data_IF_914040010500
#
_entry.id   IF_914040010500
#
_cell.length_a   1.000
_cell.length_b   1.000
_cell.length_c   1.000
_cell.angle_alpha   90.00
_cell.angle_beta   90.00
_cell.angle_gamma   90.00
#
_symmetry.space_group_name_H-M   'P 1'
#
loop_
_entity.id
_entity.type
_entity.pdbx_description
1 polymer ?
#
# COMPACT_ATOMS: atom_id res chain seq x y z
N UNK A 1 -9.75 -54.26 2.04
CA UNK A 1 -10.66 -53.56 2.45
C UNK A 1 -10.11 -52.00 2.45
N UNK A 2 -10.66 -51.05 1.87
CA UNK A 2 -10.05 -49.74 1.66
C UNK A 2 -10.83 -48.72 3.07
N UNK A 3 -9.40 -48.00 3.48
CA UNK A 3 -10.56 -47.27 3.72
C UNK A 3 -9.84 -45.54 3.40
N UNK A 4 -10.50 -45.06 2.95
CA UNK A 4 -10.20 -43.19 2.34
C UNK A 4 -9.80 -42.60 3.40
N UNK A 5 -8.95 -42.11 3.21
CA UNK A 5 -8.53 -40.78 4.17
C UNK A 5 -8.77 -39.75 3.61
N UNK A 6 -9.78 -38.97 4.28
CA UNK A 6 -10.49 -37.79 4.76
C UNK A 6 -9.26 -36.66 4.27
N UNK A 7 -9.17 -35.96 3.40
CA UNK A 7 -8.26 -34.77 2.74
C UNK A 7 -9.04 -33.26 4.21
N UNK A 8 -7.86 -33.31 4.80
CA UNK A 8 -7.87 -31.88 6.11
C UNK A 8 -6.96 -30.94 5.72
N UNK A 9 -7.22 -30.08 4.25
CA UNK A 9 -6.46 -29.46 4.22
C UNK A 9 -6.82 -27.50 3.20
N UNK A 10 -7.61 -27.14 4.13
CA UNK A 10 -8.26 -26.11 4.06
C UNK A 10 -8.83 -25.13 5.24
N UNK A 11 -7.75 -25.33 6.07
CA UNK A 11 -7.41 -24.25 7.84
C UNK A 11 -6.39 -23.84 7.79
N UNK A 12 -5.47 -23.84 7.26
CA UNK A 12 -3.97 -24.14 7.53
C UNK A 12 -3.78 -22.50 6.52
N UNK A 13 -4.15 -21.92 5.58
CA UNK A 13 -4.26 -20.91 4.99
C UNK A 13 -4.33 -19.49 5.65
N UNK A 14 -5.63 -19.48 6.36
CA UNK A 14 -5.65 -18.75 7.03
C UNK A 14 -5.45 -18.10 8.25
N UNK A 15 -5.17 -18.99 9.15
CA UNK A 15 -4.19 -18.75 10.29
C UNK A 15 -2.66 -17.92 10.34
N UNK A 16 -2.23 -18.75 9.31
CA UNK A 16 -0.57 -18.26 8.70
C UNK A 16 -0.09 -16.86 8.17
N UNK A 17 -1.65 -16.75 7.47
CA UNK A 17 -1.79 -15.24 6.94
C UNK A 17 -1.99 -14.28 7.95
N UNK A 18 -2.90 -14.38 8.86
CA UNK A 18 -3.08 -13.36 10.20
C UNK A 18 -2.20 -13.64 10.85
N UNK A 19 -1.11 -14.57 11.22
CA UNK A 19 0.16 -14.52 12.31
C UNK A 19 0.73 -13.70 11.60
N UNK A 20 1.11 -13.76 10.15
CA UNK A 20 2.12 -13.10 9.39
C UNK A 20 1.74 -11.15 9.33
N UNK A 21 0.67 -11.06 9.27
CA UNK A 21 0.25 -9.53 9.56
C UNK A 21 0.29 -9.14 10.87
N UNK A 22 -0.12 -9.27 12.03
CA UNK A 22 -0.01 -9.48 13.19
C UNK A 22 1.79 -9.44 13.53
N UNK A 23 2.55 -10.15 13.12
CA UNK A 23 3.75 -9.97 13.03
C UNK A 23 4.69 -8.54 12.25
N UNK A 24 4.18 -8.58 11.21
CA UNK A 24 4.64 -7.68 10.29
C UNK A 24 4.06 -5.93 11.14
N UNK A 25 3.20 -5.80 11.86
CA UNK A 25 2.85 -4.61 12.71
C UNK A 25 3.38 -4.23 14.30
N UNK A 26 3.76 -5.62 14.56
CA UNK A 26 4.71 -5.47 15.65
C UNK A 26 6.43 -5.45 15.55
N UNK A 27 6.68 -5.73 14.23
CA UNK A 27 7.89 -5.20 14.01
C UNK A 27 8.08 -3.56 13.72
N UNK A 28 6.80 -3.07 13.70
CA UNK A 28 7.04 -1.46 13.46
C UNK A 28 5.99 -0.91 14.51
N UNK A 29 6.34 -1.54 15.37
CA UNK A 29 5.43 -0.78 16.75
C UNK A 29 4.26 -0.42 16.89
N UNK A 30 3.48 -1.25 15.91
CA UNK A 30 2.35 -0.52 15.56
C UNK A 30 1.24 -1.73 16.53
N UNK A 31 0.48 -1.89 17.47
CA UNK A 31 -0.04 -2.54 18.07
C UNK A 31 -1.14 -2.85 16.96
N UNK A 32 -1.20 -5.01 16.68
CA UNK A 32 -2.28 -5.69 16.13
C UNK A 32 -3.41 -5.82 16.58
N UNK A 33 -4.38 -5.01 15.29
CA UNK A 33 -5.82 -5.28 15.82
C UNK A 33 -6.95 -5.63 14.38
N UNK A 34 -7.24 -6.21 14.89
CA UNK A 34 -8.32 -7.10 13.50
C UNK A 34 -8.78 -5.98 12.48
N UNK A 35 -8.79 -4.43 13.09
CA UNK A 35 -9.15 -3.77 11.64
C UNK A 35 -7.96 -3.27 10.94
N UNK A 36 -6.66 -3.14 11.85
CA UNK A 36 -5.43 -2.66 11.10
C UNK A 36 -5.06 -3.66 10.38
N UNK A 37 -4.89 -5.02 10.87
CA UNK A 37 -5.02 -6.40 9.99
C UNK A 37 -5.62 -6.71 8.43
N UNK A 38 -6.84 -5.96 9.18
CA UNK A 38 -7.99 -6.04 8.10
C UNK A 38 -7.84 -4.47 6.76
N UNK A 39 -7.54 -3.51 7.18
CA UNK A 39 -6.91 -2.59 6.72
C UNK A 39 -5.54 -2.31 5.47
N UNK A 40 -4.57 -3.27 6.69
CA UNK A 40 -3.22 -3.31 5.56
C UNK A 40 -3.34 -4.89 4.62
N UNK A 41 -3.85 -5.69 5.77
CA UNK A 41 -4.48 -6.78 4.15
C UNK A 41 -5.20 -6.18 2.84
N UNK A 42 -6.28 -5.81 2.94
CA UNK A 42 -6.71 -4.74 1.95
C UNK A 42 -6.11 -4.31 0.46
N UNK A 43 -5.17 -3.28 1.46
CA UNK A 43 -4.24 -2.30 0.52
C UNK A 43 -2.67 -3.80 -0.20
N UNK A 44 -2.85 -4.29 0.78
CA UNK A 44 -1.82 -5.54 0.43
C UNK A 44 -1.40 -6.54 -1.28
N UNK A 45 -3.18 -6.56 -0.76
CA UNK A 45 -3.82 -7.66 -1.71
C UNK A 45 -4.11 -6.73 -3.17
N UNK A 46 -4.19 -5.78 -3.17
CA UNK A 46 -4.49 -5.02 -4.75
C UNK A 46 -3.73 -3.79 -4.86
N UNK A 47 -3.12 -3.50 -5.02
CA UNK A 47 -1.82 -2.80 -5.52
C UNK A 47 -2.35 -1.33 -6.13
N UNK A 48 -2.93 -0.91 -6.20
CA UNK A 48 -3.75 0.08 -6.66
C UNK A 48 -4.05 1.49 -6.27
N UNK A 49 -3.00 1.64 -5.55
CA UNK A 49 -3.16 3.03 -4.58
C UNK A 49 -4.55 3.57 -4.00
N UNK A 50 -5.13 2.83 -3.52
CA UNK A 50 -6.65 3.08 -3.05
C UNK A 50 -6.81 4.41 -2.55
N UNK A 51 -7.72 5.36 -2.37
CA UNK A 51 -7.73 6.15 -1.37
C UNK A 51 -8.74 5.31 -0.02
N UNK A 52 -9.00 6.16 1.31
CA UNK A 52 -9.77 5.63 1.82
C UNK A 52 -11.09 5.34 2.19
N UNK A 53 -11.80 6.04 0.70
CA UNK A 53 -12.95 5.55 0.88
C UNK A 53 -12.92 4.54 0.03
N UNK A 54 -12.13 4.33 -0.74
CA UNK A 54 -11.95 3.11 -1.50
C UNK A 54 -11.73 1.70 -0.82
N UNK A 55 -10.76 1.92 0.34
CA UNK A 55 -10.33 1.13 1.37
C UNK A 55 -11.43 0.42 2.04
N UNK A 56 -12.05 1.71 2.56
CA UNK A 56 -13.10 1.70 3.47
C UNK A 56 -14.60 0.78 2.91
N UNK A 57 -14.34 0.58 1.78
CA UNK A 57 -15.35 -0.08 0.65
C UNK A 57 -14.92 -1.56 0.61
N UNK A 58 -13.78 -1.56 0.50
CA UNK A 58 -13.02 -3.23 0.67
C UNK A 58 -13.21 -3.85 1.87
N UNK A 59 -12.90 -2.90 2.78
CA UNK A 59 -13.14 -3.81 4.41
C UNK A 59 -14.52 -3.64 4.78
N UNK A 60 -15.50 -3.12 4.42
CA UNK A 60 -16.66 -2.86 5.22
C UNK A 60 -17.08 -4.77 4.33
N UNK A 61 -16.52 -4.75 3.40
CA UNK A 61 -17.31 -6.37 2.69
C UNK A 61 -16.94 -8.03 4.03
N UNK A 62 -16.01 -7.50 4.80
CA UNK A 62 -15.32 -8.51 5.59
C UNK A 62 -15.61 -7.98 7.23
N UNK A 63 -15.70 -6.49 7.27
CA UNK A 63 -16.10 -5.59 8.80
C UNK A 63 -17.26 -4.99 8.57
N UNK A 64 -18.10 -5.68 8.39
CA UNK A 64 -19.40 -4.66 8.00
C UNK A 64 -20.05 -3.70 8.91
N UNK A 65 -19.43 -3.51 10.24
CA UNK A 65 -20.21 -2.88 11.70
C UNK A 65 -18.48 -1.38 11.60
N UNK A 66 -17.71 -1.83 10.71
CA UNK A 66 -16.08 -0.94 10.44
C UNK A 66 -16.84 0.57 10.52
N UNK A 67 -16.03 1.70 10.93
CA UNK A 67 -16.76 3.13 10.53
C UNK A 67 -15.54 4.09 9.59
N UNK A 68 -15.74 4.76 9.35
CA UNK A 68 -14.74 5.44 8.26
C UNK A 68 -13.86 6.30 8.67
N UNK A 69 -13.70 6.65 9.96
CA UNK A 69 -12.76 7.19 11.01
C UNK A 69 -12.15 6.19 11.84
N UNK A 70 -12.73 4.67 11.89
CA UNK A 70 -12.06 3.59 12.00
C UNK A 70 -10.58 3.40 11.01
N UNK A 71 -11.23 3.31 10.08
CA UNK A 71 -10.26 2.79 8.72
C UNK A 71 -9.08 4.18 8.85
N UNK A 72 -9.68 5.71 8.71
CA UNK A 72 -8.73 6.71 8.60
C UNK A 72 -7.56 6.07 10.10
N UNK A 73 -8.57 5.96 11.09
CA UNK A 73 -7.38 6.08 12.38
C UNK A 73 -6.39 4.84 12.23
N UNK A 74 -7.01 3.46 11.47
CA UNK A 74 -5.82 2.62 11.00
C UNK A 74 -4.48 2.74 9.88
N UNK A 75 -5.17 3.25 8.85
CA UNK A 75 -4.07 4.17 8.32
C UNK A 75 -3.19 5.41 8.49
N UNK A 76 -3.91 6.18 9.86
CA UNK A 76 -2.87 6.97 10.42
C UNK A 76 -1.50 6.00 11.31
N UNK A 77 -2.08 5.05 11.71
CA UNK A 77 -0.98 4.14 12.47
C UNK A 77 -0.36 3.56 11.37
N UNK A 78 -1.09 3.01 10.51
CA UNK A 78 0.36 2.10 9.33
C UNK A 78 1.13 3.01 8.69
N UNK A 79 0.91 4.27 8.50
CA UNK A 79 1.39 5.33 8.14
C UNK A 79 2.65 5.80 8.69
N UNK A 80 2.46 6.13 10.56
CA UNK A 80 3.46 6.34 10.97
C UNK A 80 4.54 5.02 11.27
N UNK A 81 3.95 3.84 11.33
CA UNK A 81 4.67 2.56 11.33
C UNK A 81 5.33 2.26 10.20
N UNK A 82 5.27 3.63 9.28
CA UNK A 82 6.32 3.05 7.81
C UNK A 82 5.50 1.64 7.26
N UNK A 83 4.84 1.74 7.29
CA UNK A 83 4.12 0.06 6.69
C UNK A 83 3.40 0.61 5.27
N UNK A 84 2.90 1.81 4.84
CA UNK A 84 2.05 2.16 4.18
C UNK A 84 3.00 3.86 3.87
N UNK A 85 2.93 4.01 2.47
CA UNK A 85 3.11 5.49 2.23
C UNK A 85 1.77 6.37 1.67
N UNK A 86 1.95 7.53 2.18
CA UNK A 86 0.81 8.74 2.02
C UNK A 86 1.24 8.88 0.52
N UNK A 87 0.28 9.64 -0.76
CA UNK A 87 0.99 9.75 -2.04
C UNK A 87 -0.16 10.66 -2.38
N UNK A 88 0.07 12.09 -2.27
CA UNK A 88 -0.94 12.99 -2.90
C UNK A 88 -0.44 13.86 -3.99
N UNK A 89 -1.39 13.99 -4.36
CA UNK A 89 -1.64 14.58 -6.05
C UNK A 89 -2.29 15.87 -5.74
N UNK A 90 -2.15 17.17 -6.35
CA UNK A 90 -2.75 18.07 -6.17
C UNK A 90 -4.17 18.35 -7.15
N UNK A 91 -5.07 18.76 -6.06
CA UNK A 91 -6.45 18.50 -6.25
C UNK A 91 -7.41 17.03 -6.08
N UNK A 92 -6.27 15.95 -5.79
CA UNK A 92 -7.18 14.77 -6.14
C UNK A 92 -6.75 14.13 -4.47
N UNK A 93 -8.27 13.12 -3.84
CA UNK A 93 -7.66 12.09 -2.69
C UNK A 93 -6.65 11.87 -2.23
N UNK A 94 -6.33 11.92 -0.58
CA UNK A 94 -5.21 11.22 -0.69
C UNK A 94 -5.04 9.70 -1.06
N UNK A 95 -4.03 8.86 -1.21
CA UNK A 95 -4.39 7.91 -1.28
C UNK A 95 -2.92 7.37 -0.83
N UNK A 96 -2.71 5.68 -1.08
CA UNK A 96 -2.25 5.35 -0.09
C UNK A 96 -1.21 3.98 -0.96
N UNK A 97 -0.14 3.57 -0.39
CA UNK A 97 0.71 2.62 -1.41
C UNK A 97 1.41 1.99 -0.60
N UNK A 98 1.51 0.60 -0.73
CA UNK A 98 2.25 0.00 0.27
C UNK A 98 3.62 -0.24 -0.27
N UNK A 99 4.03 0.56 -1.51
CA UNK A 99 5.63 0.24 -1.92
C UNK A 99 6.20 1.50 -0.75
N UNK A 100 7.39 -0.02 0.08
CA UNK A 100 8.31 0.92 0.49
C UNK A 100 9.31 1.17 0.33
N UNK A 101 9.65 0.57 -0.93
CA UNK A 101 11.29 1.07 -1.84
C UNK A 101 10.96 2.35 -2.49
N UNK A 102 12.02 2.94 -2.54
CA UNK A 102 12.21 4.38 -3.15
C UNK A 102 11.64 4.14 -4.43
N UNK A 103 10.53 5.00 -5.22
CA UNK A 103 10.24 4.78 -6.53
C UNK A 103 9.18 6.06 -6.53
N UNK A 104 9.19 6.37 -8.18
CA UNK A 104 8.10 7.98 -8.69
C UNK A 104 6.76 7.22 -8.37
N UNK A 105 5.91 7.79 -8.91
CA UNK A 105 4.38 7.67 -9.08
C UNK A 105 4.25 8.26 -10.38
N UNK A 106 3.64 7.90 -11.63
CA UNK A 106 3.15 7.66 -12.48
C UNK A 106 1.37 8.27 -12.55
N UNK A 107 0.81 9.51 -12.58
CA UNK A 107 -0.48 9.79 -12.54
C UNK A 107 -1.36 9.99 -13.97
N UNK A 108 -1.59 8.79 -14.73
CA UNK A 108 -2.52 9.04 -15.60
C UNK A 108 -3.45 9.63 -15.79
N UNK A 109 -3.69 10.75 -16.41
CA UNK A 109 -4.50 11.71 -16.19
C UNK A 109 -5.86 11.50 -16.92
N UNK A 110 -5.71 10.66 -17.78
CA UNK A 110 -6.86 9.77 -18.62
C UNK A 110 -7.65 9.12 -18.03
N UNK A 111 -7.15 7.98 -17.39
CA UNK A 111 -7.57 7.09 -16.28
C UNK A 111 -7.61 7.36 -14.88
N UNK A 112 -7.06 8.06 -14.49
CA UNK A 112 -7.03 8.26 -12.75
C UNK A 112 -6.27 7.40 -12.12
N UNK A 113 -5.93 6.29 -12.92
CA UNK A 113 -4.88 5.70 -12.56
C UNK A 113 -3.62 6.09 -12.10
N UNK A 114 -2.66 5.79 -10.74
CA UNK A 114 -1.18 5.86 -10.31
C UNK A 114 -0.34 4.45 -10.41
N UNK A 115 0.55 4.92 -11.22
CA UNK A 115 1.21 3.72 -11.31
C UNK A 115 2.84 3.40 -10.83
N UNK A 116 3.51 2.84 -10.20
CA UNK A 116 4.49 2.78 -9.73
C UNK A 116 5.69 2.56 -10.48
N UNK A 117 6.91 3.77 -10.58
CA UNK A 117 7.56 3.70 -11.21
C UNK A 117 9.13 3.46 -10.48
N UNK A 118 9.24 2.58 -10.62
CA UNK A 118 11.12 2.09 -10.03
C UNK A 118 12.11 2.89 -10.60
N UNK A 119 12.84 3.57 -9.31
CA UNK A 119 13.53 4.15 -9.84
C UNK A 119 15.09 3.26 -9.64
N UNK A 120 16.31 3.75 -10.27
CA UNK A 120 17.38 3.01 -10.42
C UNK A 120 18.06 3.71 -8.67
N UNK A 121 19.01 2.52 -8.45
CA UNK A 121 19.25 3.14 -7.22
C UNK A 121 21.03 4.66 -7.16
N UNK A 122 21.02 4.29 -8.32
CA UNK A 122 22.16 5.09 -9.01
C UNK A 122 21.57 6.93 -9.25
N UNK A 123 20.37 6.38 -9.63
CA UNK A 123 19.58 7.68 -9.89
C UNK A 123 18.93 8.09 -8.96
N UNK A 124 18.76 7.96 -7.63
CA UNK A 124 17.96 8.68 -6.12
C UNK A 124 19.41 8.66 -5.55
N UNK A 125 20.65 8.39 -5.87
CA UNK A 125 22.01 8.54 -4.76
C UNK A 125 22.64 9.90 -5.47
N UNK A 126 21.73 10.21 -7.19
CA UNK A 126 22.31 11.26 -7.87
C UNK A 126 21.26 12.66 -7.28
N UNK A 127 20.10 12.34 -6.55
CA UNK A 127 19.05 12.94 -6.64
C UNK A 127 19.12 13.36 -5.05
N UNK A 128 19.70 12.85 -4.17
CA UNK A 128 20.57 13.16 -3.08
C UNK A 128 21.67 14.15 -3.16
N UNK A 129 22.84 14.05 -3.95
CA UNK A 129 24.11 14.51 -4.51
C UNK A 129 24.11 16.06 -4.75
N UNK A 130 22.65 16.35 -5.38
CA UNK A 130 22.23 17.56 -5.64
C UNK A 130 21.88 18.98 -4.57
N UNK A 131 21.30 17.69 -3.49
CA UNK A 131 21.20 19.03 -2.42
C UNK A 131 22.77 19.46 -1.76
N UNK A 132 22.21 21.00 -1.15
CA UNK A 132 23.40 21.72 -0.80
C UNK A 132 23.78 20.80 0.42
N UNK A 133 25.62 21.53 0.42
CA UNK A 133 26.19 20.75 1.45
C UNK A 133 25.33 21.06 3.34
N UNK A 134 25.08 20.23 4.04
CA UNK A 134 24.94 20.02 5.01
C UNK A 134 23.22 19.57 4.96
N UNK A 135 22.65 19.45 3.63
CA UNK A 135 21.24 19.19 4.07
C UNK A 135 21.66 17.46 3.94
N UNK A 136 20.47 16.74 3.98
CA UNK A 136 20.04 15.28 3.71
C UNK A 136 18.54 15.15 3.59
N UNK A 137 18.23 14.44 2.53
CA UNK A 137 16.74 13.63 2.35
C UNK A 137 16.66 12.80 3.10
N UNK A 138 15.01 12.79 3.59
CA UNK A 138 14.72 11.71 4.59
C UNK A 138 13.77 11.10 3.62
N UNK A 139 13.39 11.68 2.55
CA UNK A 139 12.72 11.32 1.86
C UNK A 139 12.57 11.73 0.38
N UNK A 140 12.35 11.32 -0.78
CA UNK A 140 12.03 11.75 -2.10
C UNK A 140 11.10 11.56 -2.57
N UNK A 141 10.25 12.42 -3.29
CA UNK A 141 8.85 12.41 -3.87
C UNK A 141 8.88 12.67 -5.43
N UNK A 142 9.06 11.72 -6.11
CA UNK A 142 8.93 12.20 -7.94
C UNK A 142 7.55 11.53 -8.30
N UNK A 143 6.82 12.83 -8.49
CA UNK A 143 5.60 12.74 -9.24
C UNK A 143 5.44 12.48 -10.52
N UNK A 144 4.84 11.83 -11.77
CA UNK A 144 4.70 12.54 -13.28
C UNK A 144 3.11 12.36 -13.23
N UNK A 145 2.60 13.27 -13.98
CA UNK A 145 1.82 13.47 -14.87
C UNK A 145 1.81 13.42 -16.26
N UNK A 146 0.48 12.85 -16.60
CA UNK A 146 0.66 12.46 -18.37
C UNK A 146 -0.50 11.67 -18.85
N UNK A 147 -0.51 11.24 -19.70
CA UNK A 147 -1.03 10.20 -20.13
C UNK A 147 -0.20 9.27 -20.92
N UNK A 148 -0.88 8.07 -20.96
CA UNK A 148 -0.35 6.79 -21.84
C UNK A 148 -0.14 7.23 -23.27
N UNK A 149 0.85 7.13 -23.75
CA UNK A 149 1.07 7.70 -25.06
C UNK A 149 0.12 6.56 -25.65
N UNK A 150 -0.72 6.65 -26.75
CA UNK A 150 -1.50 5.76 -27.93
C UNK A 150 -0.79 4.79 -28.53
N UNK A 151 -0.62 4.08 -28.04
CA UNK A 151 0.56 2.84 -29.14
C UNK A 151 -0.85 2.76 -30.57
N UNK A 152 0.33 3.15 -30.95
CA UNK A 152 0.01 3.47 -32.25
C UNK A 152 -0.65 2.28 -32.67
N UNK A 153 -2.00 1.43 -32.71
CA UNK A 153 -2.45 0.12 -33.10
C UNK A 153 -1.81 0.37 -34.77
N UNK A 154 -0.55 -0.81 -34.52
CA UNK A 154 -0.54 -1.57 -36.39
C UNK A 154 -1.13 -2.44 -36.82
#
# INVERSE_FOLDING_TARGET
MLCLGISHDAMSTTHDHHTALSEKLKACDVRPTPQRETVLKVILEKRDHPTADEIFARVKSTMPTISLVTVYNCLEALVQGGLIRQVNFERSSTRYCPNLREHAHFHDETTGRIHDVDLPAEFVDRLRQILPPGYDARSIELNFRGSAAKTAAN
#
